data_IF_962903976372
#
_entry.id   IF_962903976372
#
_cell.length_a   1.000
_cell.length_b   1.000
_cell.length_c   1.000
_cell.angle_alpha   90.00
_cell.angle_beta   90.00
_cell.angle_gamma   90.00
#
_symmetry.space_group_name_H-M   'P 1'
#
loop_
_entity.id
_entity.type
_entity.pdbx_description
1 polymer ?
#
# COMPACT_ATOMS: atom_id res chain seq x y z
N UNK A 1 29.19 -6.65 -8.35
CA UNK A 1 29.16 -5.38 -9.29
C UNK A 1 27.71 -4.74 -9.31
N UNK A 2 26.74 -5.53 -9.58
CA UNK A 2 25.68 -5.46 -9.56
C UNK A 2 24.90 -4.48 -8.20
N UNK A 3 24.82 -5.13 -7.16
CA UNK A 3 24.21 -3.93 -6.26
C UNK A 3 24.93 -2.53 -6.31
N UNK A 4 26.32 -2.29 -6.39
CA UNK A 4 26.73 -0.80 -6.28
C UNK A 4 26.31 0.07 -7.49
N UNK A 5 25.72 -0.54 -8.54
CA UNK A 5 24.97 0.02 -9.76
C UNK A 5 24.03 0.66 -9.15
N UNK A 6 23.05 0.05 -8.26
CA UNK A 6 21.99 0.05 -8.06
C UNK A 6 21.82 1.26 -6.74
N UNK A 7 22.81 1.78 -6.56
CA UNK A 7 22.98 3.12 -5.35
C UNK A 7 23.36 4.13 -6.20
N UNK A 8 22.97 4.43 -7.57
CA UNK A 8 22.68 5.29 -8.71
C UNK A 8 21.79 5.18 -9.28
N UNK A 9 21.24 6.75 -9.46
CA UNK A 9 19.58 7.31 -10.20
C UNK A 9 20.05 6.67 -11.48
N UNK A 10 21.26 7.15 -12.63
CA UNK A 10 21.45 6.87 -13.50
C UNK A 10 20.88 5.97 -14.26
N UNK A 11 21.10 4.70 -13.90
CA UNK A 11 20.87 3.40 -14.28
C UNK A 11 18.79 3.15 -14.53
N UNK A 12 18.41 3.99 -13.06
CA UNK A 12 17.00 3.70 -13.14
C UNK A 12 16.21 4.90 -13.71
N UNK A 13 16.77 6.29 -14.32
CA UNK A 13 16.79 6.92 -15.31
C UNK A 13 16.72 6.41 -16.46
N UNK A 14 17.65 5.66 -16.97
CA UNK A 14 17.81 4.60 -18.49
C UNK A 14 16.38 3.99 -18.60
N UNK A 15 16.71 3.01 -17.39
CA UNK A 15 15.61 2.18 -17.07
C UNK A 15 13.91 2.92 -17.61
N UNK A 16 13.63 4.04 -17.12
CA UNK A 16 12.22 5.06 -17.50
C UNK A 16 12.44 5.34 -18.43
N UNK A 17 13.58 6.21 -18.96
CA UNK A 17 13.42 6.46 -20.17
C UNK A 17 12.64 5.36 -21.49
N UNK A 18 13.00 3.96 -21.55
CA UNK A 18 12.82 2.88 -22.18
C UNK A 18 10.99 2.80 -21.86
N UNK A 19 10.48 3.11 -20.72
CA UNK A 19 9.12 2.60 -20.22
C UNK A 19 8.79 4.51 -20.27
N UNK A 20 8.38 4.82 -21.26
CA UNK A 20 7.70 6.35 -21.08
C UNK A 20 5.70 5.75 -21.32
N UNK A 21 5.47 4.96 -22.25
CA UNK A 21 4.02 4.35 -21.79
C UNK A 21 3.64 4.03 -20.82
N UNK A 22 4.32 3.71 -19.61
CA UNK A 22 4.18 3.65 -18.10
C UNK A 22 4.08 4.95 -17.45
N UNK A 23 5.00 5.96 -17.67
CA UNK A 23 5.64 7.03 -17.30
C UNK A 23 4.74 8.57 -17.52
N UNK A 24 4.12 8.61 -18.88
CA UNK A 24 3.84 9.71 -19.47
C UNK A 24 2.63 10.27 -18.64
N UNK A 25 1.82 9.71 -17.97
CA UNK A 25 0.55 10.48 -17.01
C UNK A 25 1.63 11.60 -15.75
N UNK A 26 2.67 11.12 -15.68
CA UNK A 26 3.76 12.06 -14.83
C UNK A 26 3.47 13.52 -15.32
N UNK A 27 3.64 13.58 -16.66
CA UNK A 27 4.18 14.63 -17.70
C UNK A 27 3.24 16.02 -17.30
N UNK A 28 1.47 15.75 -17.15
CA UNK A 28 1.04 16.81 -16.90
C UNK A 28 1.11 17.20 -15.18
N UNK A 29 0.88 16.39 -14.41
CA UNK A 29 1.31 16.28 -13.26
C UNK A 29 2.46 16.86 -12.52
N UNK A 30 3.70 17.03 -13.11
CA UNK A 30 4.95 17.45 -12.77
C UNK A 30 4.54 19.16 -13.37
N UNK A 31 3.87 19.28 -14.38
CA UNK A 31 3.56 20.68 -14.97
C UNK A 31 3.16 21.34 -13.89
N UNK A 32 1.62 20.81 -13.59
CA UNK A 32 0.73 21.16 -12.48
C UNK A 32 1.40 21.70 -10.99
N UNK A 33 2.74 20.38 -10.47
CA UNK A 33 2.81 21.17 -9.50
C UNK A 33 4.67 21.81 -9.58
N UNK A 34 4.59 22.37 -10.41
CA UNK A 34 5.86 23.67 -10.83
C UNK A 34 7.54 22.71 -11.15
N UNK A 35 7.45 21.25 -11.13
CA UNK A 35 8.62 20.66 -11.51
C UNK A 35 9.07 20.43 -12.83
N UNK A 36 10.50 21.30 -12.83
CA UNK A 36 11.49 21.26 -13.67
C UNK A 36 12.30 20.04 -13.91
N UNK A 37 11.04 18.65 -14.54
CA UNK A 37 12.02 17.24 -14.57
C UNK A 37 10.93 16.47 -15.59
N UNK A 38 11.98 15.45 -16.33
CA UNK A 38 11.22 14.81 -17.33
C UNK A 38 10.74 13.44 -17.17
N UNK A 39 9.77 12.93 -17.28
CA UNK A 39 8.97 11.98 -17.07
C UNK A 39 10.08 10.36 -16.39
N UNK A 40 11.39 10.80 -17.14
CA UNK A 40 12.35 9.58 -16.67
C UNK A 40 13.10 9.75 -15.54
N UNK A 41 12.82 11.34 -15.05
CA UNK A 41 14.16 11.78 -13.72
C UNK A 41 13.66 10.87 -12.79
N UNK A 42 14.79 10.63 -11.87
CA UNK A 42 14.54 10.61 -10.46
C UNK A 42 13.59 11.80 -9.75
N UNK A 43 12.92 10.87 -9.04
CA UNK A 43 11.54 11.59 -8.20
C UNK A 43 11.64 11.39 -6.28
N UNK A 44 11.62 12.56 -5.66
CA UNK A 44 11.30 12.10 -4.32
C UNK A 44 10.41 13.08 -3.36
N UNK A 45 10.11 12.93 -2.29
CA UNK A 45 9.81 14.14 -1.54
C UNK A 45 10.25 15.48 -1.79
N UNK A 46 11.26 15.18 -1.37
CA UNK A 46 12.66 17.01 -1.76
C UNK A 46 12.12 17.44 -2.57
N UNK A 47 11.33 16.90 -3.73
CA UNK A 47 10.97 17.94 -4.87
C UNK A 47 9.56 18.47 -4.57
N UNK A 48 8.93 18.34 -3.75
CA UNK A 48 7.79 19.21 -3.68
C UNK A 48 7.90 19.53 -2.23
N UNK A 49 9.13 19.73 -1.81
CA UNK A 49 9.34 20.71 -0.10
C UNK A 49 8.99 22.22 -0.02
N UNK A 50 8.59 22.31 -0.96
CA UNK A 50 8.65 24.27 -1.59
C UNK A 50 7.33 24.36 -2.16
N UNK A 51 6.62 23.89 -2.04
CA UNK A 51 5.11 23.25 -1.98
C UNK A 51 3.86 23.31 -0.48
N UNK A 52 3.11 23.78 -0.42
CA UNK A 52 2.82 23.79 0.69
C UNK A 52 2.11 22.11 1.07
N UNK A 53 2.09 21.64 2.60
CA UNK A 53 1.29 20.85 3.15
C UNK A 53 0.36 20.25 2.84
N UNK A 54 -0.71 19.70 1.90
CA UNK A 54 -1.69 19.55 1.14
C UNK A 54 -1.98 18.30 1.96
N UNK A 55 -2.99 18.82 2.86
CA UNK A 55 -3.90 17.77 3.77
C UNK A 55 -5.21 17.30 3.00
N UNK A 56 -5.40 16.22 2.80
CA UNK A 56 -6.84 15.54 2.30
C UNK A 56 -7.74 15.68 3.45
N UNK A 57 -8.57 15.72 2.47
CA UNK A 57 -10.06 16.13 3.61
C UNK A 57 -10.76 14.67 3.88
N UNK A 58 -10.85 14.05 4.84
CA UNK A 58 -12.01 13.14 4.76
C UNK A 58 -13.75 13.79 4.81
N UNK A 59 -14.21 13.45 3.79
CA UNK A 59 -16.13 13.68 3.84
C UNK A 59 -16.78 12.66 4.07
N UNK A 60 -17.28 12.51 5.21
CA UNK A 60 -17.73 11.65 5.96
C UNK A 60 -19.59 11.29 5.33
N UNK A 61 -20.02 12.97 4.69
CA UNK A 61 -21.14 12.80 4.57
C UNK A 61 -21.06 12.21 3.09
N UNK A 62 -20.37 12.58 2.22
CA UNK A 62 -20.23 11.70 0.86
C UNK A 62 -19.80 10.00 1.27
N UNK A 63 -19.08 9.93 2.19
CA UNK A 63 -18.79 8.44 2.67
C UNK A 63 -20.24 7.66 2.77
N UNK A 64 -21.35 8.48 3.55
CA UNK A 64 -22.62 8.18 4.14
C UNK A 64 -23.47 7.54 2.86
N UNK A 65 -23.10 8.72 1.46
CA UNK A 65 -23.77 8.38 0.40
C UNK A 65 -23.67 7.34 -0.42
N UNK A 66 -22.17 7.29 -0.52
CA UNK A 66 -22.07 5.27 -1.36
C UNK A 66 -22.66 4.57 -1.84
N UNK A 67 -23.02 4.28 -2.13
CA UNK A 67 -23.80 2.92 -2.52
C UNK A 67 -22.91 1.51 -1.58
N UNK A 68 -21.82 1.66 -1.50
CA UNK A 68 -21.07 0.62 -0.65
C UNK A 68 -21.48 0.97 0.29
N UNK A 69 -21.13 1.52 0.88
CA UNK A 69 -22.06 2.31 2.68
C UNK A 69 -23.08 2.17 3.06
N UNK A 70 -24.00 2.42 2.15
CA UNK A 70 -25.10 1.89 2.23
C UNK A 70 -25.30 0.71 2.71
N UNK A 71 -24.72 0.09 2.22
CA UNK A 71 -24.99 -1.56 1.81
C UNK A 71 -24.66 -2.75 3.24
N UNK A 72 -23.76 -1.93 3.89
CA UNK A 72 -22.91 -2.44 4.73
C UNK A 72 -24.06 -2.57 6.33
N UNK A 73 -23.68 -4.03 7.23
CA UNK A 73 -24.19 -4.25 8.32
C UNK A 73 -23.73 -2.99 9.06
N UNK A 74 -24.06 -2.84 10.32
CA UNK A 74 -23.92 -1.43 11.19
C UNK A 74 -23.16 -1.95 11.52
N UNK A 75 -22.34 -3.15 12.11
CA UNK A 75 -21.06 -3.05 12.49
C UNK A 75 -19.92 -1.99 11.90
N UNK A 76 -20.20 -2.93 10.71
CA UNK A 76 -18.94 -2.57 9.06
C UNK A 76 -19.22 -0.55 9.11
N UNK A 77 -20.68 -0.44 9.53
CA UNK A 77 -20.99 0.95 9.33
C UNK A 77 -19.99 1.75 10.32
N UNK A 78 -20.12 0.51 11.47
CA UNK A 78 -19.57 1.83 12.80
C UNK A 78 -18.14 1.89 12.42
N UNK A 79 -17.55 0.88 11.89
CA UNK A 79 -15.95 0.57 11.67
C UNK A 79 -15.73 1.85 10.62
N UNK A 80 -16.38 1.52 9.54
CA UNK A 80 -16.37 2.61 8.52
C UNK A 80 -15.91 4.12 9.02
N UNK A 81 -16.75 4.69 9.64
CA UNK A 81 -17.13 6.07 10.32
C UNK A 81 -15.76 6.12 11.16
N UNK A 82 -15.07 5.32 11.59
CA UNK A 82 -14.03 5.41 12.60
C UNK A 82 -12.71 5.30 11.67
N UNK A 83 -13.09 5.57 10.34
CA UNK A 83 -11.48 5.54 9.37
C UNK A 83 -11.16 6.90 9.85
N UNK A 84 -11.37 7.71 9.67
CA UNK A 84 -10.18 9.18 10.13
C UNK A 84 -9.82 9.24 11.39
N UNK A 85 -10.47 8.49 12.47
CA UNK A 85 -9.71 8.49 13.45
C UNK A 85 -9.24 7.57 14.13
N UNK A 86 -9.43 6.44 13.10
CA UNK A 86 -8.21 5.05 13.10
C UNK A 86 -7.33 4.90 12.35
N UNK A 87 -7.22 5.60 11.46
CA UNK A 87 -6.42 5.22 9.96
C UNK A 87 -6.72 4.22 9.51
N UNK A 88 -7.88 3.33 9.69
CA UNK A 88 -8.33 1.59 9.28
C UNK A 88 -9.61 1.66 9.53
N UNK A 89 -10.08 0.63 8.39
CA UNK A 89 -11.53 0.06 8.61
C UNK A 89 -11.46 -1.22 8.82
N UNK A 90 -12.27 -1.96 9.61
CA UNK A 90 -12.48 -3.65 9.37
C UNK A 90 -14.11 -3.85 8.93
N UNK A 91 -14.06 -4.21 7.42
CA UNK A 91 -15.41 -5.26 7.31
C UNK A 91 -15.69 -6.56 7.49
N UNK A 92 -16.42 -6.90 8.43
CA UNK A 92 -16.38 -8.69 8.43
C UNK A 92 -17.31 -9.40 7.58
N UNK A 93 -16.80 -9.99 7.20
CA UNK A 93 -17.75 -11.17 6.31
C UNK A 93 -17.95 -10.60 5.29
N UNK A 94 -16.81 -9.51 4.70
CA UNK A 94 -16.99 -9.26 3.37
C UNK A 94 -16.62 -9.60 2.05
N UNK A 95 -16.16 -11.09 1.68
CA UNK A 95 -16.72 -11.96 1.10
C UNK A 95 -17.00 -12.82 1.59
N UNK A 96 -17.63 -13.61 1.23
CA UNK A 96 -18.09 -15.14 1.58
C UNK A 96 -16.96 -16.43 1.66
N UNK A 97 -17.01 -16.87 2.71
CA UNK A 97 -16.05 -17.94 2.72
C UNK A 97 -16.12 -18.71 1.30
N UNK A 98 -16.96 -19.40 0.79
CA UNK A 98 -16.74 -19.66 -0.76
C UNK A 98 -16.05 -19.39 -1.69
N UNK A 99 -16.03 -17.94 -2.05
CA UNK A 99 -15.52 -16.93 -2.64
C UNK A 99 -13.93 -16.78 -2.27
N UNK A 100 -13.64 -16.45 -1.07
CA UNK A 100 -11.82 -16.89 -0.60
C UNK A 100 -11.77 -18.32 -1.24
N UNK A 101 -12.21 -19.33 -0.80
CA UNK A 101 -11.76 -20.75 -1.20
C UNK A 101 -11.76 -20.73 -3.04
N UNK A 102 -12.39 -19.88 -3.54
CA UNK A 102 -12.04 -19.99 -5.13
C UNK A 102 -10.78 -19.24 -5.32
N UNK A 103 -10.87 -17.94 -4.68
CA UNK A 103 -9.24 -17.03 -4.59
C UNK A 103 -8.27 -18.04 -4.26
N UNK A 104 -8.14 -19.00 -3.41
CA UNK A 104 -6.88 -20.10 -3.01
C UNK A 104 -7.01 -20.66 -4.01
N UNK A 105 -7.80 -21.45 -4.67
CA UNK A 105 -7.51 -22.29 -5.89
C UNK A 105 -7.31 -21.90 -7.09
N UNK A 106 -7.57 -20.81 -7.41
CA UNK A 106 -7.21 -19.93 -8.62
C UNK A 106 -5.63 -19.67 -8.63
N UNK A 107 -5.38 -18.84 -7.48
CA UNK A 107 -3.89 -18.65 -7.14
C UNK A 107 -3.20 -19.98 -7.78
N UNK A 108 -3.63 -21.38 -6.54
CA UNK A 108 -2.98 -22.72 -6.75
C UNK A 108 -2.99 -23.23 -8.26
N UNK A 109 -4.51 -23.29 -8.79
CA UNK A 109 -4.05 -23.45 -10.15
C UNK A 109 -2.77 -22.54 -11.12
N UNK A 110 -2.85 -20.86 -11.10
CA UNK A 110 -1.94 -20.01 -11.72
C UNK A 110 -0.64 -20.38 -11.39
N UNK A 111 -0.58 -21.17 -10.17
CA UNK A 111 1.45 -21.56 -10.02
C UNK A 111 1.16 -22.40 -10.54
N UNK A 112 0.42 -23.69 -10.41
CA UNK A 112 0.76 -25.22 -10.78
C UNK A 112 0.98 -24.95 -12.49
N UNK A 113 0.83 -24.14 -13.08
CA UNK A 113 0.29 -23.83 -14.58
C UNK A 113 2.24 -22.82 -15.13
N UNK A 114 2.45 -22.49 -14.05
CA UNK A 114 3.43 -21.53 -13.98
C UNK A 114 3.38 -20.04 -14.52
N UNK A 115 2.46 -20.04 -14.45
CA UNK A 115 1.38 -18.60 -15.23
C UNK A 115 1.88 -17.15 -14.38
N UNK A 116 2.19 -18.04 -12.17
CA UNK A 116 2.58 -16.59 -11.39
C UNK A 116 3.52 -17.26 -10.78
N UNK A 117 4.41 -16.66 -10.34
CA UNK A 117 5.78 -17.30 -9.54
C UNK A 117 5.76 -16.52 -7.92
N UNK A 118 6.33 -16.69 -7.42
CA UNK A 118 6.83 -16.38 -5.80
C UNK A 118 7.86 -14.98 -6.64
N UNK A 119 7.95 -13.55 -5.90
CA UNK A 119 9.21 -12.98 -6.18
C UNK A 119 9.30 -12.37 -4.31
N UNK A 120 10.37 -11.97 -4.19
CA UNK A 120 10.75 -10.93 -3.36
C UNK A 120 10.12 -11.36 -1.51
N UNK A 121 10.80 -12.73 -1.56
CA UNK A 121 10.63 -13.53 -0.47
C UNK A 121 8.90 -13.96 0.03
N UNK A 122 8.42 -14.52 -1.25
CA UNK A 122 7.60 -15.20 -1.31
C UNK A 122 5.74 -14.60 -1.62
N UNK A 123 5.96 -13.48 -2.33
CA UNK A 123 5.32 -12.62 -2.19
C UNK A 123 4.93 -13.14 -4.33
N UNK A 124 3.19 -12.82 -4.37
CA UNK A 124 2.94 -13.26 -6.15
C UNK A 124 2.31 -11.97 -6.20
N UNK A 125 2.91 -11.10 -7.15
CA UNK A 125 3.36 -9.72 -7.15
C UNK A 125 2.14 -9.93 -8.67
N UNK A 126 1.31 -8.71 -8.94
CA UNK A 126 0.34 -8.75 -9.90
C UNK A 126 -1.06 -9.86 -10.77
N UNK A 127 -0.87 -10.88 -9.92
CA UNK A 127 -1.97 -11.54 -9.91
C UNK A 127 -3.54 -10.80 -10.24
N UNK A 128 -3.69 -9.83 -9.99
CA UNK A 128 -5.25 -9.24 -10.59
C UNK A 128 -4.61 -8.70 -12.23
N UNK A 129 -3.60 -9.16 -13.15
CA UNK A 129 -3.06 -9.59 -14.51
C UNK A 129 -3.51 -11.16 -15.14
N UNK A 130 -3.94 -11.66 -14.41
CA UNK A 130 -3.99 -13.46 -14.83
C UNK A 130 -5.10 -13.76 -13.74
N UNK A 131 -6.32 -13.17 -13.45
CA UNK A 131 -7.35 -13.94 -12.30
C UNK A 131 -8.45 -12.76 -12.70
N UNK A 132 -9.62 -13.37 -13.19
CA UNK A 132 -10.69 -12.29 -13.71
C UNK A 132 -11.05 -12.30 -12.38
N UNK A 133 -11.24 -13.33 -11.10
CA UNK A 133 -11.84 -13.37 -10.28
C UNK A 133 -11.10 -12.03 -8.93
N UNK A 134 -9.62 -12.09 -9.06
CA UNK A 134 -9.05 -11.41 -8.42
C UNK A 134 -9.45 -10.07 -9.05
N UNK A 135 -9.27 -9.65 -10.54
CA UNK A 135 -9.20 -8.22 -10.93
C UNK A 135 -10.64 -7.73 -10.88
N UNK A 136 -11.82 -8.43 -10.78
CA UNK A 136 -13.06 -8.18 -10.65
C UNK A 136 -13.71 -7.97 -9.43
N UNK A 137 -13.29 -8.40 -8.02
CA UNK A 137 -12.81 -7.83 -6.76
C UNK A 137 -12.62 -6.57 -6.51
N UNK A 138 -11.55 -6.37 -7.21
CA UNK A 138 -10.16 -5.20 -7.15
C UNK A 138 -10.80 -3.84 -7.77
N UNK A 139 -11.94 -4.07 -8.89
CA UNK A 139 -12.36 -3.16 -9.96
C UNK A 139 -14.12 -2.49 -9.48
N UNK A 140 -14.45 -3.22 -8.37
CA UNK A 140 -15.81 -3.19 -8.16
C UNK A 140 -16.29 -1.42 -8.03
N UNK A 141 -17.29 -1.44 -8.76
CA UNK A 141 -17.80 0.12 -8.60
C UNK A 141 -17.83 0.68 -7.69
N UNK A 142 -18.53 0.19 -6.99
CA UNK A 142 -18.84 0.70 -5.30
C UNK A 142 -17.97 0.74 -4.96
N UNK A 143 -17.41 -0.35 -4.54
CA UNK A 143 -15.84 -0.32 -3.83
C UNK A 143 -14.67 0.72 -4.00
N UNK A 144 -14.81 1.37 -5.48
CA UNK A 144 -13.85 2.37 -5.90
C UNK A 144 -14.55 3.56 -5.61
N UNK A 145 -16.17 3.88 -5.97
CA UNK A 145 -16.10 4.92 -5.18
C UNK A 145 -16.32 5.63 -3.91
N UNK A 146 -16.28 4.31 -2.86
CA UNK A 146 -15.96 4.49 -1.93
C UNK A 146 -14.54 4.36 -1.08
N UNK A 147 -13.95 4.14 -1.96
CA UNK A 147 -12.56 4.65 -1.85
C UNK A 147 -11.94 5.37 -1.88
N UNK A 148 -12.94 6.33 -3.23
CA UNK A 148 -12.32 7.46 -3.79
C UNK A 148 -12.66 8.54 -2.41
N UNK A 149 -13.60 8.25 -2.08
CA UNK A 149 -14.09 9.14 -1.08
C UNK A 149 -12.99 8.99 0.43
N UNK A 150 -12.78 7.85 0.72
CA UNK A 150 -11.73 7.57 2.27
C UNK A 150 -10.42 8.35 1.54
N UNK A 151 -9.81 8.46 0.54
CA UNK A 151 -8.68 8.71 -0.16
C UNK A 151 -8.83 10.47 -0.82
N UNK A 152 -9.87 11.20 -0.67
CA UNK A 152 -10.09 12.47 -0.96
C UNK A 152 -9.40 12.48 -2.59
N UNK A 153 -9.99 11.81 -3.60
CA UNK A 153 -9.17 11.29 -4.60
C UNK A 153 -10.02 10.37 -5.67
N UNK A 154 -9.13 10.25 -7.23
CA UNK A 154 -9.91 9.03 -7.71
C UNK A 154 -9.53 7.76 -7.90
N UNK A 155 -10.18 7.34 -6.99
CA UNK A 155 -9.24 5.94 -6.38
C UNK A 155 -9.14 4.67 -7.34
N UNK A 156 -7.79 4.24 -7.90
CA UNK A 156 -7.40 3.55 -8.78
C UNK A 156 -6.24 2.17 -8.42
N UNK A 157 -7.42 1.53 -8.85
CA UNK A 157 -6.34 -0.45 -8.46
C UNK A 157 -5.00 -0.15 -9.18
N UNK A 158 -4.21 -0.42 -8.53
CA UNK A 158 -2.36 -0.13 -9.05
C UNK A 158 -1.76 -1.75 -8.79
N UNK A 159 -1.82 -2.22 -7.89
CA UNK A 159 -1.07 -3.21 -7.58
C UNK A 159 -1.90 -4.45 -6.81
N UNK A 160 -1.98 -5.74 -7.01
CA UNK A 160 -2.20 -7.23 -5.69
C UNK A 160 -1.05 -7.41 -5.99
N UNK A 161 -0.96 -8.09 -4.31
CA UNK A 161 0.04 -8.89 -3.54
C UNK A 161 -0.64 -10.02 -3.09
N UNK A 162 -0.69 -11.53 -3.54
CA UNK A 162 -0.72 -12.64 -2.53
C UNK A 162 0.24 -12.97 -1.74
N UNK A 163 -0.21 -13.69 -0.76
CA UNK A 163 0.64 -14.29 0.29
C UNK A 163 0.27 -15.93 0.34
N UNK A 164 0.99 -16.53 0.90
CA UNK A 164 0.73 -18.12 1.43
C UNK A 164 1.08 -17.85 2.66
N UNK A 165 2.29 -17.04 3.83
CA UNK A 165 2.77 -16.81 4.81
C UNK A 165 2.33 -15.88 5.45
N UNK A 166 2.39 -15.30 6.96
CA UNK A 166 2.66 -14.09 7.03
C UNK A 166 4.13 -13.53 6.57
N UNK A 167 3.70 -12.11 6.45
CA UNK A 167 5.06 -11.57 6.01
C UNK A 167 6.38 -11.33 7.05
N UNK A 168 5.70 -11.62 8.28
CA UNK A 168 6.58 -10.86 9.30
C UNK A 168 7.38 -9.63 9.16
N UNK A 169 6.84 -8.74 8.84
CA UNK A 169 7.26 -7.34 8.04
C UNK A 169 7.07 -6.58 9.63
N UNK A 170 8.46 -5.75 9.78
CA UNK A 170 8.30 -4.89 11.16
C UNK A 170 7.19 -3.43 10.49
N UNK A 171 7.32 -3.04 11.84
CA UNK A 171 6.24 -1.93 11.77
C UNK A 171 6.36 -0.61 10.78
N UNK A 172 5.59 -0.65 9.99
CA UNK A 172 6.07 0.66 8.67
C UNK A 172 4.89 1.25 8.44
N UNK A 173 5.03 2.31 7.61
CA UNK A 173 4.20 2.85 6.57
C UNK A 173 4.30 2.78 5.63
N UNK A 174 3.20 2.44 5.06
CA UNK A 174 3.26 2.39 3.09
C UNK A 174 3.89 3.51 2.73
N UNK A 175 4.10 4.71 3.01
CA UNK A 175 4.38 5.97 2.19
C UNK A 175 5.92 5.98 1.92
N UNK A 176 6.51 5.17 2.85
CA UNK A 176 8.01 5.21 2.14
C UNK A 176 8.36 3.85 1.36
N UNK A 177 7.07 2.87 0.90
CA UNK A 177 7.59 2.22 -0.22
C UNK A 177 6.86 3.06 -1.72
N UNK A 178 5.64 3.56 -1.34
CA UNK A 178 5.05 4.17 -2.30
C UNK A 178 4.81 5.65 -1.58
N UNK A 179 4.96 6.27 -2.41
CA UNK A 179 4.41 8.05 -1.78
C UNK A 179 3.52 9.02 -2.68
N UNK A 180 3.16 9.37 -2.30
CA UNK A 180 2.23 10.57 -3.44
C UNK A 180 2.31 11.77 -2.99
N UNK A 181 2.45 12.52 -3.80
CA UNK A 181 2.45 13.77 -3.51
C UNK A 181 0.96 14.91 -4.66
N UNK A 182 -0.07 15.17 -3.71
CA UNK A 182 -0.34 15.23 -2.29
C UNK A 182 -0.32 14.18 -1.22
N UNK A 183 0.78 13.93 -0.36
CA UNK A 183 0.76 12.42 0.72
C UNK A 183 -1.03 12.37 0.36
N UNK A 184 -0.42 10.93 1.58
CA UNK A 184 -1.92 10.18 1.46
C UNK A 184 -2.89 9.70 0.18
N UNK A 185 -2.36 9.79 -0.48
CA UNK A 185 -2.77 9.59 -2.29
C UNK A 185 -2.99 8.08 -2.34
N UNK A 186 -2.69 6.49 -1.33
CA UNK A 186 -2.77 5.78 -1.00
C UNK A 186 -3.53 5.20 -0.39
N UNK A 187 -4.19 3.92 -0.74
CA UNK A 187 -5.01 2.86 0.49
C UNK A 187 -4.40 1.87 0.40
N UNK A 188 -4.03 0.64 1.20
CA UNK A 188 -3.91 -0.42 0.91
C UNK A 188 -5.49 -1.16 1.86
N UNK A 189 -5.67 -2.16 1.19
CA UNK A 189 -6.72 -2.77 1.22
C UNK A 189 -6.24 -4.64 1.40
N UNK A 190 -6.68 -5.10 2.51
CA UNK A 190 -6.24 -6.69 2.99
C UNK A 190 -7.37 -7.48 2.86
N UNK A 191 -7.47 -8.36 2.13
CA UNK A 191 -8.67 -9.71 2.72
C UNK A 191 -8.04 -10.88 2.65
N UNK A 192 -8.73 -11.47 4.36
CA UNK A 192 -8.54 -12.76 4.89
C UNK A 192 -8.68 -13.97 3.84
N UNK A 193 -8.30 -14.31 2.88
CA UNK A 193 -8.25 -16.00 2.32
C UNK A 193 -8.23 -16.85 3.50
N UNK A 194 -8.10 -17.22 4.59
CA UNK A 194 -8.40 -18.77 5.35
C UNK A 194 -8.35 -17.47 6.86
N UNK A 195 -8.67 -17.99 8.20
CA UNK A 195 -9.05 -17.62 9.23
C UNK A 195 -7.01 -17.48 10.08
N UNK A 196 -7.21 -15.95 10.71
CA UNK A 196 -5.96 -15.76 11.07
C UNK A 196 -6.12 -15.06 12.55
N UNK A 197 -4.60 -15.49 12.79
CA UNK A 197 -4.40 -15.35 14.38
C UNK A 197 -3.46 -15.23 14.62
N UNK A 198 -3.02 -14.96 16.38
CA UNK A 198 -1.40 -15.19 16.39
C UNK A 198 -0.81 -16.42 16.38
N UNK A 199 -1.09 -17.10 16.14
CA UNK A 199 -0.02 -18.40 15.48
C UNK A 199 0.26 -18.48 14.02
N UNK A 200 -0.38 -17.79 13.02
CA UNK A 200 -0.11 -17.73 11.67
C UNK A 200 0.14 -16.72 11.20
N UNK A 201 0.42 -15.79 12.11
CA UNK A 201 0.95 -14.53 11.44
C UNK A 201 -0.06 -13.66 11.25
N UNK A 202 -0.58 -12.94 12.07
CA UNK A 202 -1.78 -11.33 11.80
C UNK A 202 -1.24 -10.65 11.59
N UNK A 203 -1.84 -9.54 11.17
CA UNK A 203 -1.27 -8.07 10.87
C UNK A 203 -1.36 -7.60 11.93
N UNK A 204 -0.47 -6.83 12.25
CA UNK A 204 -1.10 -5.78 13.34
C UNK A 204 -0.85 -3.68 12.79
N UNK A 205 -1.32 -3.35 13.60
CA UNK A 205 -1.85 -1.92 13.39
C UNK A 205 -1.46 -0.89 14.95
N UNK A 206 -1.46 0.41 14.50
CA UNK A 206 -0.88 1.29 15.62
C UNK A 206 -2.29 2.33 15.59
N UNK A 207 -3.59 2.26 15.86
CA UNK A 207 -4.92 3.73 15.57
C UNK A 207 -4.13 4.55 15.68
N UNK A 208 -4.82 5.61 15.22
CA UNK A 208 -4.06 6.91 15.02
C UNK A 208 -3.40 7.51 14.60
N UNK A 209 -1.95 6.45 14.54
CA UNK A 209 -0.67 6.37 14.04
C UNK A 209 -0.60 7.25 12.48
N UNK A 210 -1.85 7.21 11.53
CA UNK A 210 -1.55 7.75 9.95
C UNK A 210 -1.50 9.50 10.15
N UNK A 211 -2.11 10.02 11.40
CA UNK A 211 -2.00 11.52 11.95
C UNK A 211 -0.65 11.76 12.45
N UNK A 212 0.50 10.58 12.43
CA UNK A 212 2.19 11.45 12.72
C UNK A 212 2.33 12.08 11.48
N UNK A 213 3.31 12.58 11.59
CA UNK A 213 4.36 13.24 10.27
C UNK A 213 4.25 11.64 8.94
N UNK A 214 4.55 11.76 8.15
CA UNK A 214 5.03 11.33 7.39
C UNK A 214 6.84 11.61 7.23
N UNK A 215 7.38 10.20 7.82
CA UNK A 215 8.35 9.85 8.02
C UNK A 215 9.13 9.16 6.62
N UNK A 216 10.01 10.24 5.85
CA UNK A 216 10.39 9.33 4.57
C UNK A 216 11.87 10.03 4.77
N UNK A 217 12.73 10.01 3.59
CA UNK A 217 13.94 9.68 3.78
C UNK A 217 14.77 10.79 4.26
N UNK A 218 14.42 12.28 4.53
CA UNK A 218 15.07 13.16 5.49
C UNK A 218 14.87 12.81 6.69
N UNK A 219 13.79 11.92 7.45
CA UNK A 219 13.86 11.94 8.55
C UNK A 219 14.33 10.91 9.75
N UNK A 220 15.25 10.08 8.89
CA UNK A 220 16.39 9.26 8.97
C UNK A 220 17.61 9.34 8.60
N UNK A 221 17.70 10.28 7.67
CA UNK A 221 19.27 11.01 7.17
C UNK A 221 19.39 10.00 6.06
N UNK A 222 18.58 9.38 5.14
CA UNK A 222 18.45 8.42 3.91
C UNK A 222 18.68 9.31 2.89
N UNK A 223 17.92 11.23 2.77
CA UNK A 223 18.81 11.72 1.62
C UNK A 223 19.69 10.89 0.97
N UNK A 224 19.42 11.12 -0.54
CA UNK A 224 20.32 10.60 -1.72
C UNK A 224 21.61 12.17 -2.37
N UNK A 225 22.37 11.99 -2.93
CA UNK A 225 22.85 13.13 -3.90
C UNK A 225 22.11 13.56 -4.85
N UNK A 226 22.49 14.17 -5.90
CA UNK A 226 22.31 14.75 -7.55
C UNK A 226 22.44 13.07 -8.16
N UNK A 227 23.56 12.20 -7.53
CA UNK A 227 23.55 11.09 -8.43
C UNK A 227 23.38 9.99 -7.69
N UNK A 228 23.37 9.64 -6.56
CA UNK A 228 22.67 8.39 -5.71
C UNK A 228 21.69 8.48 -5.02
N UNK A 229 21.01 7.42 -4.48
CA UNK A 229 20.32 7.32 -3.67
C UNK A 229 20.66 7.03 -2.07
N UNK A 230 19.88 7.17 -1.17
CA UNK A 230 20.07 7.08 0.21
C UNK A 230 21.00 5.77 0.70
N UNK A 231 22.19 5.96 1.50
CA UNK A 231 22.75 4.61 1.71
C UNK A 231 22.57 3.81 2.59
N UNK A 232 21.47 4.53 3.75
CA UNK A 232 21.09 3.82 4.58
C UNK A 232 20.33 2.51 4.09
N UNK A 233 20.01 1.09 5.14
CA UNK A 233 19.42 -0.20 4.67
C UNK A 233 18.18 0.52 5.16
N UNK A 234 17.15 -0.51 4.90
CA UNK A 234 15.51 -0.27 4.93
C UNK A 234 15.63 -0.96 6.62
N UNK A 235 16.25 -1.82 6.86
CA UNK A 235 16.82 -1.86 8.61
C UNK A 235 16.60 -0.47 9.02
N UNK A 236 17.60 0.38 8.85
CA UNK A 236 17.47 1.69 9.69
C UNK A 236 16.17 2.37 9.59
N UNK A 237 15.35 2.27 8.67
CA UNK A 237 14.13 2.55 8.50
C UNK A 237 13.04 2.13 10.05
N UNK A 238 13.34 0.67 9.58
CA UNK A 238 12.37 0.11 10.89
C UNK A 238 12.97 0.17 12.15
N UNK A 239 14.13 0.13 12.37
CA UNK A 239 14.90 0.92 13.80
C UNK A 239 14.44 2.09 14.33
N UNK A 240 14.40 2.91 13.08
CA UNK A 240 13.64 4.86 13.70
C UNK A 240 12.59 4.99 13.32
N UNK A 241 11.83 3.76 13.25
CA UNK A 241 9.92 3.78 13.76
C UNK A 241 9.58 2.90 14.97
N UNK A 242 10.55 2.05 14.64
CA UNK A 242 10.34 1.10 16.34
C UNK A 242 10.84 2.39 17.47
N UNK A 243 11.80 2.84 17.28
CA UNK A 243 12.18 3.85 18.35
C UNK A 243 11.32 5.01 18.48
N UNK A 244 10.33 5.46 17.42
CA UNK A 244 9.49 6.19 17.35
C UNK A 244 8.19 6.24 17.77
N UNK A 245 8.11 4.79 17.88
CA UNK A 245 6.81 4.28 18.81
C UNK A 245 6.92 3.92 19.92
N UNK A 246 8.40 3.72 20.48
CA UNK A 246 8.23 3.68 21.66
C UNK A 246 8.22 5.04 22.42
N UNK A 247 9.60 6.02 22.02
CA UNK A 247 9.02 7.39 22.18
C UNK A 247 7.92 8.28 22.73
N UNK A 248 6.82 7.38 21.39
CA UNK A 248 5.52 8.09 21.25
C UNK A 248 4.62 7.35 22.59
N UNK A 249 4.97 6.40 22.93
CA UNK A 249 4.41 5.71 23.89
C UNK A 249 3.22 4.65 23.21
N UNK A 250 2.75 4.45 21.96
CA UNK A 250 1.99 4.12 20.57
C UNK A 250 1.57 2.55 21.34
N UNK A 251 0.73 2.65 21.13
CA UNK A 251 0.13 1.16 21.14
C UNK A 251 -0.10 0.05 19.96
N UNK A 252 0.07 -1.02 19.53
CA UNK A 252 0.24 -2.24 18.82
C UNK A 252 -1.00 -2.83 19.42
N UNK A 253 -2.18 -2.92 18.10
CA UNK A 253 -3.04 -4.08 17.97
C UNK A 253 -3.08 -5.11 17.26
N UNK A 254 -3.46 -6.39 17.79
CA UNK A 254 -3.52 -7.38 16.65
C UNK A 254 -4.33 -7.83 15.93
N UNK A 255 -4.95 -7.69 14.52
CA UNK A 255 -5.61 -7.81 13.78
C UNK A 255 -5.62 -9.82 13.66
N UNK A 256 -6.99 -9.63 14.39
CA UNK A 256 -7.65 -11.34 14.02
C UNK A 256 -8.59 -10.85 13.25
N UNK A 257 -8.69 -11.58 12.09
CA UNK A 257 -9.40 -12.15 11.24
C UNK A 257 -9.97 -13.77 10.80
N UNK A 258 -11.27 -13.07 10.41
CA UNK A 258 -12.35 -14.87 9.67
C UNK A 258 -11.73 -14.95 8.19
N UNK A 259 -12.21 -16.20 7.74
CA UNK A 259 -11.87 -16.04 6.17
C UNK A 259 -12.92 -15.09 5.82
N UNK A 260 -12.39 -14.13 4.74
CA UNK A 260 -13.14 -13.36 4.30
C UNK A 260 -13.29 -11.61 4.54
N UNK A 261 -13.01 -11.09 5.96
CA UNK A 261 -13.33 -10.41 6.58
C UNK A 261 -12.12 -9.70 5.67
N UNK A 262 -12.05 -8.14 5.81
CA UNK A 262 -11.64 -6.93 4.89
C UNK A 262 -10.93 -6.28 6.01
N UNK A 263 -9.51 -5.70 5.61
CA UNK A 263 -9.21 -4.68 6.57
C UNK A 263 -8.54 -3.54 5.71
N UNK A 264 -8.92 -1.94 5.17
CA UNK A 264 -8.99 -0.88 4.85
C UNK A 264 -7.73 0.01 5.58
N UNK A 265 -6.92 -0.02 5.20
CA UNK A 265 -5.89 0.89 6.00
C UNK A 265 -5.05 2.54 5.07
N UNK A 266 -5.07 3.52 5.38
CA UNK A 266 -4.42 4.39 5.13
C UNK A 266 -3.00 4.15 5.26
N UNK A 267 -2.55 5.10 3.76
CA UNK A 267 -1.16 4.74 3.21
C UNK A 267 -0.01 5.03 4.53
N UNK A 268 -0.44 6.08 5.63
CA UNK A 268 0.24 6.77 6.54
C UNK A 268 0.40 5.62 8.40
N UNK A 269 -1.23 4.87 8.23
CA UNK A 269 -0.92 3.82 9.37
C UNK A 269 0.08 3.03 9.36
N UNK A 270 0.97 3.15 10.77
CA UNK A 270 1.82 2.63 11.41
C UNK A 270 1.45 0.49 11.03
N UNK A 271 1.82 -0.57 10.69
CA UNK A 271 1.45 -1.78 10.65
C UNK A 271 2.50 -2.58 10.25
N UNK A 272 2.14 -3.90 9.90
CA UNK A 272 3.21 -5.17 9.79
C UNK A 272 2.53 -6.25 10.34
N UNK A 273 3.56 -7.38 10.13
CA UNK A 273 3.24 -8.99 10.38
C UNK A 273 3.66 -9.34 11.66
N UNK A 274 2.79 -10.27 11.86
CA UNK A 274 2.80 -10.96 13.58
C UNK A 274 4.14 -11.99 13.11
N UNK A 275 4.94 -12.67 14.32
CA UNK A 275 5.87 -13.26 14.04
C UNK A 275 4.74 -14.80 13.20
N UNK A 276 5.21 -15.56 12.96
CA UNK A 276 4.03 -17.05 12.30
C UNK A 276 4.75 -17.93 12.82
N UNK A 277 3.97 -18.10 14.45
CA UNK A 277 4.48 -19.17 15.22
C UNK A 277 4.72 -20.47 15.27
N UNK A 278 3.04 -21.01 14.57
CA UNK A 278 3.00 -22.45 14.20
C UNK A 278 3.14 -22.57 12.55
N UNK A 279 4.02 -23.01 12.06
CA UNK A 279 4.90 -23.23 10.63
C UNK A 279 4.23 -24.01 10.15
N UNK A 280 3.46 -25.17 10.43
CA UNK A 280 2.12 -26.18 10.34
C UNK A 280 1.02 -25.09 9.77
N UNK A 281 0.54 -23.93 9.73
CA UNK A 281 -0.31 -23.23 9.17
C UNK A 281 0.09 -22.63 8.26
N UNK A 282 -0.95 -22.09 7.10
CA UNK A 282 -0.81 -20.58 6.23
C UNK A 282 -1.23 -20.20 6.70
N UNK A 283 -0.93 -18.57 6.05
CA UNK A 283 -2.15 -17.10 6.56
C UNK A 283 -1.78 -16.51 4.86
N UNK A 284 -3.15 -17.39 4.24
CA UNK A 284 -3.44 -16.66 2.72
C UNK A 284 -4.26 -15.61 2.75
N UNK A 285 -3.13 -14.88 1.95
CA UNK A 285 -3.94 -13.43 1.88
C UNK A 285 -4.24 -12.49 0.84
N UNK A 286 -5.08 -11.61 0.24
CA UNK A 286 -4.75 -10.58 -1.02
C UNK A 286 -5.00 -8.71 -0.36
N UNK A 287 -3.85 -8.53 -0.98
CA UNK A 287 -3.74 -6.98 -0.92
C UNK A 287 -4.11 -6.89 -2.23
N UNK A 288 -4.81 -5.18 -2.00
CA UNK A 288 -4.56 -4.27 -2.95
C UNK A 288 -4.29 -3.04 -2.64
N UNK A 289 -3.56 -2.58 -3.36
CA UNK A 289 -2.97 -1.29 -3.80
C UNK A 289 -3.79 -0.43 -4.80
N UNK A 290 -4.55 1.24 -4.01
CA UNK A 290 -4.82 1.93 -4.69
C UNK A 290 -4.34 2.92 -4.44
N UNK A 291 -4.20 4.10 -5.76
CA UNK A 291 -3.62 5.03 -5.47
C UNK A 291 -4.56 6.32 -6.01
N UNK A 292 -4.47 7.72 -5.56
CA UNK A 292 -5.12 8.77 -6.55
C UNK A 292 -4.61 9.27 -8.04
N UNK A 293 -5.86 8.83 -8.69
CA UNK A 293 -5.25 9.10 -10.37
C UNK A 293 -4.27 10.28 -10.27
N UNK A 294 -4.35 11.45 -9.50
CA UNK A 294 -4.40 12.91 -9.92
C UNK A 294 -3.02 12.78 -9.12
N UNK A 295 -2.52 11.70 -8.24
CA UNK A 295 -1.10 12.65 -7.54
C UNK A 295 -0.07 11.42 -8.50
N UNK A 296 1.24 12.52 -8.33
CA UNK A 296 2.34 12.48 -8.28
C UNK A 296 2.69 10.79 -7.52
N UNK A 297 3.13 9.23 -8.11
CA UNK A 297 3.31 8.36 -7.65
C UNK A 297 4.76 8.30 -7.50
N UNK A 298 5.46 7.59 -6.80
CA UNK A 298 6.73 7.52 -6.51
C UNK A 298 7.07 6.59 -5.45
N UNK A 299 8.59 5.75 -5.28
CA UNK A 299 9.22 4.73 -4.34
C UNK A 299 10.47 5.84 -3.83
N UNK A 300 9.90 6.48 -2.94
CA UNK A 300 10.79 7.07 -1.74
C UNK A 300 12.38 6.61 -1.66
N UNK A 301 12.32 5.64 -1.23
CA UNK A 301 13.78 4.97 -1.17
C UNK A 301 14.50 4.66 -1.83
N UNK A 302 13.82 4.16 -3.35
CA UNK A 302 14.66 4.25 -4.62
C UNK A 302 14.18 5.39 -5.58
N UNK A 303 14.08 6.60 -5.24
CA UNK A 303 13.63 7.65 -5.61
C UNK A 303 13.22 7.49 -6.93
N UNK A 304 12.78 6.88 -7.57
CA UNK A 304 11.83 6.30 -8.83
C UNK A 304 10.22 6.42 -9.03
N UNK A 305 9.95 7.23 -10.06
CA UNK A 305 8.45 7.45 -9.92
C UNK A 305 7.80 6.02 -10.55
N UNK A 306 6.69 5.76 -9.94
CA UNK A 306 5.72 4.33 -10.03
C UNK A 306 5.68 3.97 -11.38
N UNK A 307 5.30 3.00 -11.81
CA UNK A 307 5.33 2.53 -13.18
C UNK A 307 3.73 2.06 -13.55
N UNK A 308 3.19 2.42 -14.01
CA UNK A 308 1.31 2.27 -14.24
C UNK A 308 1.07 1.07 -15.31
N UNK A 309 0.95 0.43 -15.02
CA UNK A 309 0.88 -0.73 -16.32
C UNK A 309 -0.95 -0.30 -16.76
N UNK A 310 -0.75 0.51 -17.20
CA UNK A 310 -2.27 1.23 -17.75
C UNK A 310 -2.50 0.11 -18.91
#
# INVERSE_FOLDING_TARGET
MLKKIRNYKLPYMIYNFFNKKKLQHNIPLYKKYGLDKSYFSSISSKDFAHLPENERKFDEQKLFNTEFYKNLSEENKASAKGFDDNGFLVLRNYLKPETADQINNEIEKLLKEGTIKFRYGGKLMFVIHHSEIIKNIGNDKNLLEFLSVLIDGDAKLFQSINFINGSQQKTHSDSIHMTTYPLGGLLGVWIALEDVDETNGALHYIPGSHKLPYFLNSDYDNEGTAFKIGKKSYVAYEEFLENKVKELGLKKEVFRAKKGDLLIWHANILHGGEPHLDKTKTRKSLVYHYFDEKSVCYHEVTQRPALFEL
#
